data_IF_232979782632
#
_entry.id   IF_232979782632
#
_cell.length_a   1.000
_cell.length_b   1.000
_cell.length_c   1.000
_cell.angle_alpha   90.00
_cell.angle_beta   90.00
_cell.angle_gamma   90.00
#
_symmetry.space_group_name_H-M   'P 1'
#
loop_
_entity.id
_entity.type
_entity.pdbx_description
1 polymer ?
#
# COMPACT_ATOMS: atom_id res chain seq x y z
N UNK A 1 -12.53 31.93 -25.90
CA UNK A 1 -13.10 30.67 -25.59
C UNK A 1 -13.29 30.39 -24.36
N UNK A 2 -13.55 30.61 -23.31
CA UNK A 2 -13.26 30.63 -21.93
C UNK A 2 -13.09 28.90 -21.95
N UNK A 3 -12.08 27.65 -21.53
CA UNK A 3 -11.66 27.22 -21.68
C UNK A 3 -12.38 26.21 -20.63
N UNK A 4 -12.61 27.26 -19.47
CA UNK A 4 -13.36 26.86 -18.52
C UNK A 4 -13.97 25.76 -18.06
N UNK A 5 -15.12 25.25 -19.20
CA UNK A 5 -16.56 24.59 -19.46
C UNK A 5 -15.75 23.18 -20.23
N UNK A 6 -14.55 23.15 -20.75
CA UNK A 6 -14.37 21.91 -21.57
C UNK A 6 -13.78 21.04 -20.74
N UNK A 7 -15.05 20.05 -20.36
CA UNK A 7 -14.72 18.86 -19.57
C UNK A 7 -13.29 17.70 -20.39
N UNK A 8 -12.94 18.40 -21.32
CA UNK A 8 -12.05 17.22 -21.88
C UNK A 8 -10.87 18.47 -22.08
N UNK A 9 -10.71 19.19 -21.49
CA UNK A 9 -9.34 19.99 -20.92
C UNK A 9 -8.57 19.56 -20.12
N UNK A 10 -7.59 18.87 -20.44
CA UNK A 10 -6.51 18.47 -19.47
C UNK A 10 -5.40 19.27 -18.57
N UNK A 11 -6.14 19.43 -17.74
CA UNK A 11 -5.29 20.45 -16.51
C UNK A 11 -3.94 20.04 -16.66
N UNK A 12 -3.50 19.14 -16.94
CA UNK A 12 -2.08 18.95 -17.31
C UNK A 12 -1.71 17.70 -18.54
N UNK A 13 -0.71 17.72 -19.52
CA UNK A 13 -0.11 16.73 -20.89
C UNK A 13 0.51 15.79 -19.36
N UNK A 14 -0.12 14.77 -19.66
CA UNK A 14 0.33 13.27 -19.09
C UNK A 14 2.15 12.87 -19.28
N UNK A 15 2.62 14.09 -20.31
CA UNK A 15 4.37 13.27 -19.96
C UNK A 15 4.58 14.51 -19.44
N UNK A 16 3.74 15.53 -18.90
CA UNK A 16 4.57 16.71 -18.33
C UNK A 16 3.60 16.71 -16.60
N UNK A 17 4.46 17.97 -15.95
CA UNK A 17 4.08 18.37 -14.73
C UNK A 17 4.66 17.67 -13.42
N UNK A 18 3.94 17.56 -12.08
CA UNK A 18 4.78 16.93 -11.27
C UNK A 18 4.00 15.59 -10.71
N UNK A 19 5.00 14.62 -10.66
CA UNK A 19 4.36 13.21 -10.27
C UNK A 19 4.51 12.70 -9.26
N UNK A 20 2.92 13.27 -8.48
CA UNK A 20 2.05 12.19 -7.69
C UNK A 20 1.51 11.55 -7.99
N UNK A 21 0.67 10.61 -7.05
CA UNK A 21 0.07 9.36 -7.24
C UNK A 21 -1.23 9.96 -7.72
N UNK A 22 -1.61 9.36 -8.99
CA UNK A 22 -2.87 9.98 -9.88
C UNK A 22 -3.18 11.43 -9.71
N UNK A 23 -2.17 12.07 -10.04
CA UNK A 23 -1.99 13.56 -9.55
C UNK A 23 -2.39 14.28 -8.68
N UNK A 24 -2.72 13.87 -7.70
CA UNK A 24 -3.32 14.43 -6.32
C UNK A 24 -2.29 15.46 -6.12
N UNK A 25 -2.75 16.43 -4.94
CA UNK A 25 -1.76 17.08 -4.36
C UNK A 25 -1.09 16.72 -3.68
N UNK A 26 0.36 17.25 -3.42
CA UNK A 26 1.72 16.81 -2.56
C UNK A 26 1.59 17.80 -1.07
N UNK A 27 1.14 17.39 -0.36
CA UNK A 27 0.97 18.08 1.12
C UNK A 27 1.41 16.64 2.20
N UNK A 28 1.93 16.96 3.13
CA UNK A 28 2.94 16.75 4.38
C UNK A 28 2.00 16.93 5.60
N UNK A 29 0.58 17.79 5.41
CA UNK A 29 -0.65 17.80 6.23
C UNK A 29 -1.74 16.82 6.07
N UNK A 30 -1.98 16.07 6.64
CA UNK A 30 -3.09 15.19 5.99
C UNK A 30 -4.50 15.77 6.78
N UNK A 31 -4.27 17.07 7.31
CA UNK A 31 -6.10 17.08 8.22
C UNK A 31 -7.02 17.50 6.79
N UNK A 32 -7.69 16.87 6.95
CA UNK A 32 -9.06 16.60 6.23
C UNK A 32 -9.00 15.62 5.04
N UNK A 33 -7.95 14.87 4.87
CA UNK A 33 -7.81 13.88 4.05
C UNK A 33 -8.70 12.43 4.57
N UNK A 34 -9.55 11.96 3.19
CA UNK A 34 -10.22 10.67 3.26
C UNK A 34 -8.99 9.65 2.81
N UNK A 35 -7.99 9.98 2.04
CA UNK A 35 -6.88 8.69 1.72
C UNK A 35 -5.54 9.40 1.65
N UNK A 36 -4.81 9.06 2.43
CA UNK A 36 -3.49 9.35 2.50
C UNK A 36 -2.55 8.20 1.23
N UNK A 37 -1.89 8.79 0.41
CA UNK A 37 -0.87 8.09 0.05
C UNK A 37 0.73 7.89 0.48
N UNK A 38 0.92 6.87 0.77
CA UNK A 38 2.19 7.23 1.73
C UNK A 38 3.72 5.93 0.55
N UNK A 39 4.45 6.45 0.10
CA UNK A 39 5.47 5.40 -0.39
C UNK A 39 6.76 4.79 0.58
N UNK A 40 6.55 3.47 0.71
CA UNK A 40 7.58 2.71 1.52
C UNK A 40 8.81 2.06 0.73
N UNK A 41 9.51 2.96 0.25
CA UNK A 41 10.22 2.37 -0.56
C UNK A 41 11.58 1.56 0.52
N UNK A 42 11.36 0.16 0.28
CA UNK A 42 11.78 -0.29 0.71
C UNK A 42 12.14 -2.27 0.30
N UNK A 43 13.16 -3.12 0.01
CA UNK A 43 13.28 -4.11 -0.55
C UNK A 43 14.16 -5.11 -0.11
N UNK A 44 14.42 -4.73 1.45
CA UNK A 44 15.70 -5.45 2.31
C UNK A 44 15.32 -6.90 3.15
N UNK A 45 13.96 -6.90 2.97
CA UNK A 45 12.96 -8.35 3.02
C UNK A 45 12.95 -9.27 1.94
N UNK A 46 13.55 -9.12 0.99
CA UNK A 46 13.63 -10.06 -0.33
C UNK A 46 14.58 -10.99 -0.26
N UNK A 47 13.59 -12.24 -0.81
CA UNK A 47 14.65 -13.79 -1.23
C UNK A 47 15.10 -13.80 -2.56
N UNK A 48 15.19 -13.03 -3.67
CA UNK A 48 15.41 -13.01 -4.95
C UNK A 48 16.40 -11.62 -5.29
N UNK A 49 15.32 -10.84 -6.01
CA UNK A 49 15.80 -10.45 -7.18
C UNK A 49 15.43 -8.90 -6.11
N UNK A 50 16.47 -7.58 -5.72
CA UNK A 50 16.11 -6.10 -5.23
C UNK A 50 15.30 -5.31 -6.68
N UNK A 51 15.35 -4.69 -6.21
CA UNK A 51 14.41 -3.62 -7.43
C UNK A 51 13.11 -2.81 -6.76
N UNK A 52 12.31 -3.00 -5.77
CA UNK A 52 10.83 -2.83 -5.07
C UNK A 52 10.98 -1.87 -4.18
N UNK A 53 12.45 -1.09 -4.17
CA UNK A 53 12.48 -0.08 -3.71
C UNK A 53 12.46 1.13 -4.37
N UNK A 54 12.32 0.69 -5.47
CA UNK A 54 11.94 2.14 -6.77
C UNK A 54 10.83 1.86 -7.13
N UNK A 55 9.68 1.13 -6.55
CA UNK A 55 8.24 0.86 -6.54
C UNK A 55 7.49 1.85 -6.50
N UNK A 56 7.61 2.83 -5.20
CA UNK A 56 6.55 3.61 -5.09
C UNK A 56 6.58 5.13 -6.45
N UNK A 57 8.26 5.12 -6.72
CA UNK A 57 8.19 5.96 -7.66
C UNK A 57 7.38 5.51 -9.08
N UNK A 58 7.70 4.38 -9.59
CA UNK A 58 7.28 3.79 -10.79
C UNK A 58 5.63 3.65 -11.07
N UNK A 59 5.15 3.26 -9.46
CA UNK A 59 3.50 3.57 -9.75
C UNK A 59 2.50 4.89 -9.86
N UNK A 60 3.50 6.03 -9.23
CA UNK A 60 3.20 7.76 -9.75
C UNK A 60 3.22 7.78 -11.11
N UNK A 61 4.51 7.32 -11.56
CA UNK A 61 4.51 8.02 -13.23
C UNK A 61 3.77 6.65 -14.14
N UNK A 62 3.49 5.75 -13.12
CA UNK A 62 2.20 5.24 -14.29
C UNK A 62 0.92 5.54 -14.16
N UNK A 63 0.66 6.44 -12.87
CA UNK A 63 -0.51 6.67 -12.38
C UNK A 63 -1.18 8.11 -13.08
N UNK A 64 -0.43 8.18 -13.98
CA UNK A 64 -0.42 9.94 -14.18
C UNK A 64 -1.80 10.25 -15.16
N UNK A 65 -2.26 8.87 -16.13
CA UNK A 65 -3.33 8.53 -17.10
C UNK A 65 -4.89 8.96 -15.94
N UNK A 66 -4.78 8.30 -14.77
CA UNK A 66 -5.73 7.78 -13.65
C UNK A 66 -5.95 9.41 -13.18
N UNK A 67 -5.05 10.12 -13.15
CA UNK A 67 -5.08 11.60 -12.54
C UNK A 67 -5.91 12.36 -13.32
N UNK A 68 -5.97 12.00 -14.90
CA UNK A 68 -6.41 12.79 -15.61
C UNK A 68 -7.88 13.19 -16.11
N UNK A 69 -9.05 11.88 -15.52
CA UNK A 69 -10.03 11.63 -15.51
C UNK A 69 -10.27 11.67 -13.65
N UNK A 70 -10.99 12.45 -13.62
CA UNK A 70 -11.22 12.22 -11.89
C UNK A 70 -12.87 12.65 -11.43
N UNK A 71 -13.39 12.49 -13.23
CA UNK A 71 -14.60 12.45 -13.19
C UNK A 71 -15.02 10.70 -13.03
N UNK A 72 -14.11 9.84 -13.36
CA UNK A 72 -14.30 7.98 -12.96
C UNK A 72 -13.73 7.50 -14.00
N UNK A 73 -13.70 6.62 -13.98
CA UNK A 73 -12.91 5.33 -14.40
C UNK A 73 -13.53 4.21 -14.60
N UNK A 74 -13.45 3.78 -16.22
CA UNK A 74 -14.66 2.71 -16.56
C UNK A 74 -13.74 1.48 -15.90
N UNK A 75 -14.51 0.36 -15.53
CA UNK A 75 -16.31 0.11 -15.85
C UNK A 75 -17.17 1.04 -14.83
N UNK A 76 -16.17 1.82 -13.76
CA UNK A 76 -17.23 2.41 -12.09
C UNK A 76 -17.71 3.60 -12.21
N UNK A 77 -18.89 3.71 -12.01
CA UNK A 77 -19.98 5.06 -11.79
C UNK A 77 -19.36 5.48 -10.57
N UNK A 78 -18.28 5.45 -9.56
CA UNK A 78 -17.82 6.05 -8.59
C UNK A 78 -16.73 6.84 -9.19
N UNK A 79 -16.85 8.18 -8.46
CA UNK A 79 -15.79 8.81 -8.99
C UNK A 79 -14.88 9.34 -7.63
N UNK A 80 -14.27 8.27 -7.33
CA UNK A 80 -13.64 8.63 -6.00
C UNK A 80 -12.45 9.90 -6.47
N UNK A 81 -11.66 10.16 -6.76
CA UNK A 81 -10.76 11.66 -7.62
C UNK A 81 -11.89 12.74 -6.60
N UNK A 82 -13.19 13.11 -7.58
CA UNK A 82 -13.78 14.06 -7.60
C UNK A 82 -14.18 13.99 -6.13
N UNK A 83 -14.97 12.57 -5.25
CA UNK A 83 -15.65 12.63 -4.61
C UNK A 83 -14.97 12.46 -2.85
N UNK A 84 -13.61 12.60 -3.40
CA UNK A 84 -12.43 12.08 -1.63
C UNK A 84 -11.70 12.80 -2.16
N UNK A 85 -10.95 13.42 -0.72
CA UNK A 85 -9.87 14.26 -0.90
C UNK A 85 -8.34 13.10 -0.50
N UNK A 86 -7.76 13.15 -1.92
CA UNK A 86 -6.55 12.16 -1.85
C UNK A 86 -5.52 12.79 -1.48
N UNK A 87 -4.80 12.84 -0.82
CA UNK A 87 -3.30 13.83 -0.55
C UNK A 87 -2.34 12.98 -0.90
N UNK A 88 -1.13 13.31 -1.62
CA UNK A 88 -0.13 12.25 -1.75
C UNK A 88 0.98 12.90 -0.77
N UNK A 89 1.48 12.02 0.12
CA UNK A 89 2.17 12.58 1.37
C UNK A 89 3.30 12.33 0.92
N UNK A 90 4.12 11.84 0.12
CA UNK A 90 5.49 11.24 -0.11
C UNK A 90 6.26 9.95 0.33
N UNK A 91 7.19 10.12 0.61
CA UNK A 91 8.05 8.71 0.62
C UNK A 91 7.98 8.40 2.52
N UNK A 92 7.98 7.62 3.00
CA UNK A 92 8.61 7.87 4.70
C UNK A 92 10.35 7.38 4.46
N UNK A 93 10.86 8.50 4.55
CA UNK A 93 11.91 8.58 4.30
C UNK A 93 12.91 7.73 5.97
N UNK A 94 12.32 7.30 6.35
CA UNK A 94 12.74 6.27 7.59
C UNK A 94 13.46 5.24 6.83
N UNK A 95 12.65 4.35 5.88
CA UNK A 95 13.01 3.28 5.07
C UNK A 95 14.20 3.20 4.37
N UNK A 96 14.72 4.46 3.66
CA UNK A 96 15.78 4.43 2.66
C UNK A 96 17.12 4.04 2.99
N UNK A 97 17.42 4.15 4.47
CA UNK A 97 18.74 3.83 4.94
C UNK A 97 19.27 2.86 6.23
N UNK A 98 17.85 1.51 6.02
CA UNK A 98 17.94 0.43 6.45
C UNK A 98 17.81 -0.94 6.04
N UNK A 99 18.84 -0.79 4.74
CA UNK A 99 19.02 -1.76 4.20
C UNK A 99 19.41 -2.93 4.69
N UNK A 100 18.93 -4.58 5.04
CA UNK A 100 19.19 -5.42 6.17
C UNK A 100 19.32 -5.05 7.78
N UNK A 101 18.10 -4.27 7.61
CA UNK A 101 17.55 -4.40 9.03
C UNK A 101 16.13 -3.68 9.58
N UNK A 102 15.21 -5.01 8.86
CA UNK A 102 14.07 -4.76 9.02
C UNK A 102 13.17 -4.48 10.29
N UNK A 103 13.60 -4.57 11.23
CA UNK A 103 13.13 -3.80 12.63
C UNK A 103 13.29 -2.10 12.47
N UNK A 104 13.97 -1.66 11.65
CA UNK A 104 13.96 -0.38 11.89
C UNK A 104 13.17 0.30 10.73
N UNK A 105 12.84 -0.52 9.63
CA UNK A 105 11.95 -0.70 8.39
C UNK A 105 10.32 -0.25 9.56
N UNK A 106 10.21 -1.55 10.50
CA UNK A 106 8.86 -1.93 11.03
C UNK A 106 8.47 -0.49 11.99
N UNK A 107 9.51 -0.15 12.87
CA UNK A 107 9.24 1.32 14.13
C UNK A 107 9.14 2.58 12.97
N UNK A 108 10.21 3.23 11.91
CA UNK A 108 9.97 4.26 11.41
C UNK A 108 8.52 4.04 10.68
N UNK A 109 8.05 2.96 9.91
CA UNK A 109 6.84 3.14 9.36
C UNK A 109 5.31 3.35 10.13
N UNK A 110 5.65 2.20 11.11
CA UNK A 110 4.57 2.47 12.26
C UNK A 110 4.47 4.12 12.56
N UNK A 111 5.90 4.61 13.38
CA UNK A 111 5.73 5.92 13.56
C UNK A 111 5.37 6.69 12.63
N UNK A 112 5.30 6.55 11.36
CA UNK A 112 5.05 7.66 10.20
C UNK A 112 3.46 7.68 10.10
N UNK A 113 2.91 6.24 10.07
CA UNK A 113 1.79 5.88 9.79
C UNK A 113 0.78 6.27 10.82
N UNK A 114 1.14 6.05 12.14
CA UNK A 114 -0.23 5.95 13.28
C UNK A 114 -0.80 7.78 13.50
N UNK A 115 0.34 8.94 13.11
CA UNK A 115 -0.23 10.03 13.27
C UNK A 115 -1.32 10.12 11.75
N UNK A 116 -1.11 9.14 10.33
CA UNK A 116 -2.09 9.37 9.73
C UNK A 116 -3.31 8.97 9.67
N UNK A 117 -3.23 7.79 10.35
CA UNK A 117 -4.30 7.16 10.60
C UNK A 117 -5.16 7.80 11.84
N UNK A 118 -4.48 8.33 12.95
CA UNK A 118 -5.39 9.48 13.69
C UNK A 118 -5.89 10.37 13.54
N UNK A 119 -6.23 10.79 11.78
CA UNK A 119 -6.51 12.01 11.04
C UNK A 119 -8.28 11.03 11.21
N UNK A 120 -8.34 10.26 10.92
CA UNK A 120 -9.78 9.15 10.79
C UNK A 120 -9.14 8.78 8.82
N UNK A 121 -8.17 9.39 8.54
CA UNK A 121 -8.01 8.91 7.02
C UNK A 121 -7.37 7.35 6.33
N UNK A 122 -8.15 6.93 5.47
CA UNK A 122 -7.49 6.05 4.83
C UNK A 122 -5.58 5.91 4.33
N UNK A 123 -5.37 4.77 4.67
CA UNK A 123 -3.63 5.08 4.33
C UNK A 123 -3.62 4.18 2.63
N UNK A 124 -3.17 4.59 1.86
CA UNK A 124 -2.87 3.73 0.77
C UNK A 124 -1.36 3.64 0.87
N UNK A 125 -0.21 2.43 0.93
CA UNK A 125 0.88 2.23 0.81
C UNK A 125 1.26 2.00 -0.51
N UNK A 126 2.32 2.62 -1.17
CA UNK A 126 2.86 2.22 -2.44
C UNK A 126 3.94 1.77 -1.95
N UNK A 127 3.96 0.45 -2.29
CA UNK A 127 5.18 -0.54 -1.62
C UNK A 127 6.88 -0.75 -2.10
N UNK A 128 7.34 -0.88 -1.29
CA UNK A 128 8.46 -1.62 -1.53
C UNK A 128 8.33 -2.96 -1.54
N UNK A 129 9.27 -4.34 -0.92
CA UNK A 129 8.97 -5.67 -1.08
C UNK A 129 7.63 -6.11 -0.26
N UNK A 130 7.06 -7.03 -0.27
CA UNK A 130 5.83 -7.59 0.57
C UNK A 130 5.78 -6.87 2.12
N UNK A 131 7.18 -7.01 2.79
CA UNK A 131 7.69 -7.16 3.78
C UNK A 131 6.87 -5.70 4.36
N UNK A 132 6.38 -4.80 3.97
CA UNK A 132 6.14 -3.42 4.25
C UNK A 132 4.71 -2.97 4.72
N UNK A 133 3.97 -4.37 4.48
CA UNK A 133 2.51 -4.64 4.50
C UNK A 133 2.05 -4.51 6.02
N UNK A 134 3.45 -5.55 7.06
CA UNK A 134 3.42 -5.99 8.09
C UNK A 134 3.68 -4.75 9.39
N UNK A 135 4.29 -3.56 8.87
CA UNK A 135 4.33 -2.36 10.02
C UNK A 135 2.83 -2.20 9.47
N UNK A 136 2.22 -1.78 8.38
CA UNK A 136 1.16 -1.33 8.09
C UNK A 136 -0.33 -1.78 8.72
N UNK A 137 -0.12 -2.92 8.45
CA UNK A 137 -1.31 -4.30 8.99
C UNK A 137 -1.05 -3.54 11.03
N UNK A 138 0.09 -3.58 11.45
CA UNK A 138 0.11 -3.60 12.99
C UNK A 138 -0.18 -1.98 13.11
N UNK A 139 -0.10 -1.19 12.74
CA UNK A 139 -0.35 -0.26 12.82
C UNK A 139 -1.90 0.49 12.75
N UNK A 140 -2.20 -0.14 11.40
CA UNK A 140 -3.96 -0.51 11.07
C UNK A 140 -4.33 -1.00 12.65
N UNK A 141 -4.17 -2.20 12.93
CA UNK A 141 -5.09 -3.45 13.59
C UNK A 141 -4.47 -2.67 15.18
N UNK A 142 -4.11 -2.08 15.39
CA UNK A 142 -3.74 -1.01 16.84
C UNK A 142 -4.94 0.11 17.03
N UNK A 143 -5.33 0.74 15.81
CA UNK A 143 -6.41 1.52 15.45
C UNK A 143 -7.34 1.12 15.35
N UNK A 144 -7.77 0.08 14.99
CA UNK A 144 -9.11 -0.54 14.10
C UNK A 144 -9.90 -1.41 15.41
N UNK A 145 -8.56 -2.46 16.35
CA UNK A 145 -8.61 -3.98 16.20
C UNK A 145 -8.32 -5.21 15.50
N UNK A 146 -7.94 -6.15 15.49
CA UNK A 146 -8.06 -7.55 14.43
C UNK A 146 -8.92 -7.34 12.87
N UNK A 147 -7.96 -7.11 12.03
CA UNK A 147 -8.50 -6.95 10.95
C UNK A 147 -8.81 -8.35 9.97
N UNK A 148 -9.38 -8.22 9.02
CA UNK A 148 -9.52 -9.02 8.22
C UNK A 148 -8.42 -8.97 6.96
N UNK A 149 -7.89 -9.77 6.54
CA UNK A 149 -7.26 -9.44 4.89
C UNK A 149 -7.84 -10.02 3.84
N UNK A 150 -7.48 -9.57 3.15
CA UNK A 150 -7.85 -9.52 1.09
C UNK A 150 -6.48 -10.00 0.24
N UNK A 151 -6.24 -10.75 -0.02
CA UNK A 151 -4.63 -11.15 0.18
C UNK A 151 -4.51 -11.27 -1.61
N UNK A 152 -4.01 -10.84 -2.34
CA UNK A 152 -4.20 -11.22 -3.96
C UNK A 152 -2.35 -11.44 -4.01
N UNK A 153 -2.27 -12.55 -4.46
CA UNK A 153 -0.74 -13.08 -4.38
C UNK A 153 -0.30 -14.55 -4.92
N UNK A 154 0.63 -14.68 -5.77
CA UNK A 154 1.03 -15.83 -5.94
C UNK A 154 1.49 -16.57 -4.73
N UNK A 155 1.85 -16.09 -3.50
CA UNK A 155 2.78 -16.69 -2.83
C UNK A 155 1.76 -16.26 -0.97
N UNK A 156 1.66 -17.61 -0.72
CA UNK A 156 0.77 -17.31 0.71
C UNK A 156 1.37 -16.30 1.97
N UNK A 157 2.65 -15.48 1.81
CA UNK A 157 3.51 -15.17 2.66
C UNK A 157 3.23 -15.44 3.98
N UNK A 158 3.28 -16.64 4.39
CA UNK A 158 2.73 -17.39 5.47
C UNK A 158 3.81 -18.76 6.15
N UNK A 159 4.79 -18.73 5.25
CA UNK A 159 5.81 -20.01 5.64
C UNK A 159 6.33 -19.77 6.72
N UNK A 160 6.64 -21.30 7.55
CA UNK A 160 7.29 -21.10 8.97
C UNK A 160 8.66 -21.48 8.55
N UNK A 161 9.13 -20.06 9.12
CA UNK A 161 10.88 -20.39 9.21
C UNK A 161 11.64 -19.70 10.21
N UNK A 162 10.46 -20.08 11.49
CA UNK A 162 10.71 -19.48 13.07
C UNK A 162 10.46 -17.97 13.05
N UNK A 163 10.98 -17.14 13.73
CA UNK A 163 10.97 -16.05 13.78
C UNK A 163 11.31 -14.82 13.06
N UNK A 164 12.09 -14.96 12.07
CA UNK A 164 12.77 -14.39 10.96
C UNK A 164 11.67 -13.66 9.46
N UNK A 165 11.49 -12.07 10.22
CA UNK A 165 10.63 -11.17 9.52
C UNK A 165 11.39 -10.88 8.19
N UNK A 166 10.57 -11.71 7.13
CA UNK A 166 10.90 -11.09 5.85
C UNK A 166 9.44 -11.27 5.08
N UNK A 167 9.73 -10.77 3.42
CA UNK A 167 8.52 -10.17 2.88
C UNK A 167 8.07 -12.11 2.69
N UNK A 168 8.02 -12.93 2.95
CA UNK A 168 7.51 -14.39 2.98
C UNK A 168 6.79 -14.80 4.19
N UNK A 169 7.17 -14.11 5.26
CA UNK A 169 6.47 -15.04 6.67
C UNK A 169 5.86 -14.03 7.59
N UNK A 170 5.78 -12.64 7.12
CA UNK A 170 5.01 -11.53 8.06
C UNK A 170 3.82 -11.46 8.04
N UNK A 171 2.68 -12.36 7.07
CA UNK A 171 1.52 -12.31 7.54
C UNK A 171 1.14 -13.64 8.69
N UNK A 172 2.14 -14.57 8.01
CA UNK A 172 2.38 -15.81 9.48
C UNK A 172 2.06 -14.91 11.07
N UNK A 173 3.34 -13.91 11.13
CA UNK A 173 4.02 -13.27 12.48
C UNK A 173 2.09 -12.31 12.39
N UNK A 174 2.01 -11.57 11.58
CA UNK A 174 0.85 -10.76 11.99
C UNK A 174 -0.30 -11.71 12.51
N UNK A 175 -0.59 -12.93 12.09
CA UNK A 175 -1.95 -13.47 12.42
C UNK A 175 -1.56 -14.32 13.64
N UNK A 176 -0.60 -14.64 14.37
CA UNK A 176 0.15 -14.92 15.44
C UNK A 176 0.10 -13.74 16.63
N UNK A 177 0.43 -12.57 16.80
CA UNK A 177 0.14 -11.43 16.53
C UNK A 177 -0.94 -11.09 17.28
N UNK A 178 -2.33 -11.27 16.55
CA UNK A 178 -3.60 -11.48 16.42
C UNK A 178 -4.06 -9.98 16.37
N UNK A 179 -3.04 -9.16 14.81
CA UNK A 179 -3.58 -8.32 14.25
C UNK A 179 -4.33 -8.67 12.86
N UNK A 180 -4.36 -10.40 12.36
CA UNK A 180 -4.46 -10.94 11.28
C UNK A 180 -5.87 -11.49 12.03
N UNK A 181 -6.34 -11.75 11.13
CA UNK A 181 -7.92 -12.71 11.73
C UNK A 181 -8.12 -14.07 10.16
N UNK A 182 -7.44 -15.27 10.58
CA UNK A 182 -7.01 -15.55 9.28
C UNK A 182 -8.49 -16.44 8.81
N UNK A 183 -9.24 -17.14 9.71
CA UNK A 183 -10.77 -17.34 9.62
C UNK A 183 -11.53 -16.54 9.12
N UNK A 184 -11.61 -15.57 8.92
CA UNK A 184 -12.17 -14.37 8.47
C UNK A 184 -11.39 -13.56 7.36
N UNK A 185 -10.34 -13.95 6.83
CA UNK A 185 -9.58 -13.82 5.48
C UNK A 185 -9.19 -14.41 4.32
N UNK A 186 -8.92 -13.91 3.18
CA UNK A 186 -8.72 -14.90 1.98
C UNK A 186 -7.19 -14.53 1.59
N UNK A 187 -6.92 -15.33 0.98
CA UNK A 187 -5.68 -15.20 -0.24
C UNK A 187 -6.63 -16.14 -1.49
N UNK A 188 -5.96 -14.77 -2.63
CA UNK A 188 -6.53 -14.94 -4.10
C UNK A 188 -5.19 -15.36 -4.92
N UNK A 189 -5.16 -16.10 -5.86
CA UNK A 189 -4.71 -16.22 -7.31
C UNK A 189 -2.78 -17.26 -6.40
N UNK A 190 -2.53 -17.94 -5.40
CA UNK A 190 -1.98 -18.67 -4.90
C UNK A 190 -1.40 -19.67 -5.86
N UNK A 191 -0.29 -19.89 -6.32
CA UNK A 191 -0.10 -20.77 -7.13
C UNK A 191 1.50 -21.01 -6.59
N UNK A 192 2.08 -21.26 -5.47
CA UNK A 192 3.36 -21.40 -4.53
C UNK A 192 2.73 -22.60 -3.50
N UNK A 193 3.73 -23.78 -3.00
CA UNK A 193 3.23 -24.60 -1.79
C UNK A 193 3.82 -24.24 -0.67
N UNK A 194 2.50 -24.22 0.24
CA UNK A 194 2.84 -23.99 1.57
C UNK A 194 1.89 -25.28 2.42
N UNK A 195 2.54 -26.21 3.24
CA UNK A 195 1.66 -27.07 3.98
C UNK A 195 0.85 -27.00 4.93
N UNK A 196 1.48 -25.28 5.46
CA UNK A 196 0.12 -24.80 6.53
C UNK A 196 -0.60 -23.67 5.87
N UNK A 197 -1.67 -23.42 5.67
CA UNK A 197 -2.53 -21.99 5.32
C UNK A 197 -2.74 -21.15 6.35
N UNK A 198 -2.55 -21.48 7.96
CA UNK A 198 -2.46 -21.02 8.99
C UNK A 198 -4.03 -20.45 9.33
N UNK A 199 -4.84 -21.27 8.91
CA UNK A 199 -5.95 -20.88 8.62
C UNK A 199 -6.79 -19.85 7.85
N UNK A 200 -6.13 -19.26 6.87
CA UNK A 200 -6.46 -18.68 5.96
C UNK A 200 -7.32 -19.16 4.99
N UNK A 201 -8.56 -19.00 4.46
CA UNK A 201 -9.01 -19.24 2.66
C UNK A 201 -8.09 -18.86 1.97
N UNK A 202 -7.60 -20.45 1.06
CA UNK A 202 -7.27 -19.74 -0.39
C UNK A 202 -7.43 -20.30 -1.24
N UNK A 203 -8.03 -19.12 -2.30
CA UNK A 203 -8.35 -19.59 -3.56
C UNK A 203 -7.10 -19.80 -4.55
N UNK A 204 -6.83 -21.09 -4.98
CA UNK A 204 -5.50 -20.61 -6.00
C UNK A 204 -6.07 -19.87 -7.52
N UNK A 205 -5.05 -20.05 -8.20
CA UNK A 205 -5.29 -19.38 -9.62
C UNK A 205 -5.85 -20.56 -10.55
N UNK A 206 -5.76 -21.67 -10.26
CA UNK A 206 -6.55 -22.76 -11.34
C UNK A 206 -7.93 -22.60 -11.54
#
# INVERSE_FOLDING_TARGET
>A
MDDADDVYAIASAPFAGPLTFARAPFDRDPTDADIVVVGVPFDGGTTYRPGARLGPRAVREQSVYVGQYPWGHWPWDAQVLAERRLVDWGDIAGTVFWAGYPQRMVRDVRAAVDPLLATGASVLGLGGDHMVAYPLVAATAERHGPLALVHIDAHSDTWDMGDDLNHGTMFRLAAQEGWIVPDHSIQVGIRTPNPDTCGFRVVDAD
#
